data_IF_217746858707
#
_entry.id   IF_217746858707
#
_cell.length_a   1.000
_cell.length_b   1.000
_cell.length_c   1.000
_cell.angle_alpha   90.00
_cell.angle_beta   90.00
_cell.angle_gamma   90.00
#
_symmetry.space_group_name_H-M   'P 1'
#
loop_
_entity.id
_entity.type
_entity.pdbx_description
1 polymer ?
#
# COMPACT_ATOMS: atom_id res chain seq x y z
N UNK A 1 -3.65 2.27 10.89
CA UNK A 1 -4.36 3.48 10.84
C UNK A 1 -5.46 2.89 11.61
N UNK A 2 -6.66 2.42 10.90
CA UNK A 2 -8.05 2.02 11.56
C UNK A 2 -7.72 0.77 12.88
N UNK A 3 -6.64 -0.32 13.25
CA UNK A 3 -6.51 -1.03 13.92
C UNK A 3 -5.56 -0.28 15.10
N UNK A 4 -5.48 1.27 15.30
CA UNK A 4 -4.88 2.02 16.35
C UNK A 4 -3.54 1.61 16.60
N UNK A 5 -2.75 1.26 15.79
CA UNK A 5 -0.95 0.30 15.55
C UNK A 5 -0.35 1.81 15.43
N UNK A 6 -0.57 2.84 14.64
CA UNK A 6 0.18 3.87 14.09
C UNK A 6 -0.82 5.30 13.58
N UNK A 7 -0.85 6.31 13.57
CA UNK A 7 -1.80 7.21 13.04
C UNK A 7 -1.08 7.91 11.95
N UNK A 8 -1.98 8.85 11.00
CA UNK A 8 -1.37 8.97 9.37
C UNK A 8 0.20 9.48 9.40
N UNK A 9 0.29 10.51 10.39
CA UNK A 9 1.23 11.37 10.24
C UNK A 9 2.70 9.92 10.53
N UNK A 10 2.35 9.46 11.27
CA UNK A 10 3.47 8.08 11.48
C UNK A 10 3.60 7.19 10.04
N UNK A 11 2.60 6.59 9.84
CA UNK A 11 2.66 6.20 8.53
C UNK A 11 2.86 6.63 7.37
N UNK A 12 3.07 7.97 7.39
CA UNK A 12 3.26 8.93 5.92
C UNK A 12 4.37 8.90 6.57
N UNK A 13 5.35 9.41 7.72
CA UNK A 13 7.00 9.58 8.03
C UNK A 13 7.31 8.10 7.55
N UNK A 14 6.84 6.95 8.17
CA UNK A 14 7.55 5.75 8.17
C UNK A 14 7.84 5.37 6.09
N UNK A 15 6.58 5.71 5.61
CA UNK A 15 6.93 5.56 4.23
C UNK A 15 7.59 6.39 3.24
N UNK A 16 7.67 7.91 3.46
CA UNK A 16 8.14 9.05 2.98
C UNK A 16 9.59 8.70 3.37
N UNK A 17 10.12 8.79 4.75
CA UNK A 17 11.23 9.06 5.18
C UNK A 17 12.02 8.22 5.23
N UNK A 18 11.62 6.81 5.49
CA UNK A 18 12.50 5.61 5.82
C UNK A 18 12.16 4.91 4.65
N UNK A 19 11.41 4.89 3.61
CA UNK A 19 11.39 4.13 2.34
C UNK A 19 11.13 4.63 1.14
N UNK A 20 11.66 6.43 0.93
CA UNK A 20 11.89 6.62 -0.11
C UNK A 20 10.70 7.24 -0.79
N UNK A 21 9.78 6.69 -0.56
CA UNK A 21 8.01 7.13 -1.38
C UNK A 21 8.21 8.77 -1.18
N UNK A 22 7.57 9.64 -2.58
CA UNK A 22 8.33 10.74 -2.69
C UNK A 22 7.20 11.61 -1.55
N UNK A 23 5.90 11.12 -1.43
CA UNK A 23 4.81 11.21 -0.32
C UNK A 23 3.79 10.27 0.50
N UNK A 24 3.85 10.01 1.85
CA UNK A 24 3.21 9.58 2.47
C UNK A 24 1.74 9.31 1.73
N UNK A 25 1.05 8.02 2.03
CA UNK A 25 -0.12 7.32 1.47
C UNK A 25 -1.06 8.15 2.15
N UNK A 26 -1.17 8.79 3.09
CA UNK A 26 -2.65 9.34 3.48
C UNK A 26 -2.02 11.32 3.15
N UNK A 27 -1.33 11.16 3.09
CA UNK A 27 -0.71 12.67 2.58
C UNK A 27 -1.21 12.95 0.97
N UNK A 28 -1.11 11.45 0.14
CA UNK A 28 -1.24 11.52 -1.25
C UNK A 28 -2.61 11.41 -1.58
N UNK A 29 -3.64 10.92 -0.94
CA UNK A 29 -4.69 10.52 -0.70
C UNK A 29 -5.30 11.71 -0.98
N UNK A 30 -5.06 12.79 0.22
CA UNK A 30 -5.49 14.18 0.58
C UNK A 30 -5.36 15.46 -1.09
N UNK A 31 -3.71 14.70 -0.82
CA UNK A 31 -3.59 15.76 -2.58
C UNK A 31 -4.23 15.54 -3.95
N UNK A 32 -4.78 13.19 -4.11
CA UNK A 32 -5.36 13.60 -5.00
C UNK A 32 -6.86 13.92 -4.74
N UNK A 33 -7.38 13.50 -3.48
CA UNK A 33 -8.77 13.89 -3.07
C UNK A 33 -9.40 12.46 -3.06
N UNK A 34 -9.77 12.71 -1.69
CA UNK A 34 -10.49 11.16 -1.13
C UNK A 34 -11.74 10.65 -1.87
N UNK A 35 -12.43 11.54 -2.20
CA UNK A 35 -13.61 11.10 -3.45
C UNK A 35 -13.00 10.71 -4.85
N UNK A 36 -12.33 10.85 -5.70
CA UNK A 36 -11.63 10.51 -6.57
C UNK A 36 -10.82 9.42 -6.14
N UNK A 37 -9.68 8.99 -5.36
CA UNK A 37 -9.54 7.61 -4.29
C UNK A 37 -10.18 6.91 -4.17
N UNK A 38 -11.21 7.31 -3.74
CA UNK A 38 -12.50 6.22 -3.03
C UNK A 38 -13.48 5.59 -4.01
N UNK A 39 -13.68 6.55 -5.02
CA UNK A 39 -14.49 6.12 -6.09
C UNK A 39 -13.46 4.98 -7.02
N UNK A 40 -12.17 5.48 -7.36
CA UNK A 40 -11.43 4.18 -8.28
C UNK A 40 -11.23 2.91 -7.14
N UNK A 41 -11.16 3.18 -6.30
CA UNK A 41 -11.20 1.86 -5.16
C UNK A 41 -12.53 1.32 -5.79
N UNK A 42 -13.72 1.69 -5.26
CA UNK A 42 -14.81 0.86 -5.19
C UNK A 42 -15.18 0.56 -6.74
N UNK A 43 -14.64 1.25 -7.65
CA UNK A 43 -14.68 0.62 -9.16
C UNK A 43 -13.64 -0.76 -9.42
N UNK A 44 -12.41 -0.80 -8.44
CA UNK A 44 -11.43 -2.25 -8.75
C UNK A 44 -12.92 -3.25 -7.79
N UNK A 45 -12.56 -2.81 -6.69
CA UNK A 45 -13.37 -3.81 -5.54
C UNK A 45 -14.46 -4.42 -6.32
N UNK A 46 -15.55 -3.49 -7.19
CA UNK A 46 -16.75 -4.32 -7.62
C UNK A 46 -16.62 -5.04 -9.15
N UNK A 47 -15.42 -4.86 -9.69
CA UNK A 47 -15.05 -5.06 -10.93
C UNK A 47 -14.35 -6.72 -10.58
N UNK A 48 -13.67 -6.58 -9.87
CA UNK A 48 -12.92 -7.88 -8.97
C UNK A 48 -14.20 -8.80 -8.14
N UNK A 49 -15.37 -8.39 -8.62
CA UNK A 49 -16.35 -9.70 -7.84
C UNK A 49 -16.05 -9.15 -6.34
N UNK A 50 -15.99 -8.14 -5.87
CA UNK A 50 -15.87 -8.17 -4.32
C UNK A 50 -14.63 -9.20 -3.59
N UNK A 51 -13.65 -8.79 -4.53
CA UNK A 51 -12.67 -9.47 -4.25
C UNK A 51 -11.89 -8.97 -2.83
N UNK A 52 -11.86 -9.64 -1.27
CA UNK A 52 -11.90 -8.97 -0.30
C UNK A 52 -10.17 -8.53 -0.01
N UNK A 53 -9.24 -8.54 -0.57
CA UNK A 53 -8.16 -7.45 -0.88
C UNK A 53 -8.38 -6.02 -1.70
N UNK A 54 -9.39 -6.04 -2.12
CA UNK A 54 -9.28 -4.34 -3.10
C UNK A 54 -10.61 -4.29 -2.25
N UNK A 55 -11.01 -4.88 -1.17
CA UNK A 55 -11.98 -3.69 0.11
C UNK A 55 -11.78 -2.47 0.37
N UNK A 56 -12.76 -1.26 0.18
CA UNK A 56 -12.36 0.00 0.33
C UNK A 56 -12.56 -0.02 1.93
N UNK A 57 -11.96 0.95 2.65
CA UNK A 57 -11.58 1.78 3.86
C UNK A 57 -13.45 2.43 4.59
N UNK A 58 -13.60 1.67 5.66
CA UNK A 58 -14.81 2.39 6.42
C UNK A 58 -14.41 3.80 6.98
N UNK A 59 -13.11 4.07 7.31
CA UNK A 59 -12.73 5.41 7.70
C UNK A 59 -12.76 6.39 6.14
N UNK A 60 -12.27 5.61 5.24
CA UNK A 60 -11.73 6.87 3.87
C UNK A 60 -13.59 6.92 3.39
N UNK A 61 -14.32 5.94 3.53
CA UNK A 61 -16.01 6.55 3.68
C UNK A 61 -16.28 7.56 4.16
N UNK A 62 -16.45 7.57 5.41
CA UNK A 62 -16.71 8.67 6.03
C UNK A 62 -16.24 10.18 5.95
N UNK A 63 -14.86 9.94 5.37
CA UNK A 63 -13.82 11.37 5.01
C UNK A 63 -15.09 11.78 3.55
N UNK A 64 -15.55 10.58 3.03
CA UNK A 64 -16.43 11.10 1.65
C UNK A 64 -17.65 11.62 1.53
N UNK A 65 -18.06 10.80 2.75
CA UNK A 65 -19.70 11.25 3.15
C UNK A 65 -20.00 12.31 3.59
N UNK A 66 -18.14 12.75 4.68
CA UNK A 66 -18.93 14.42 5.14
C UNK A 66 -17.96 15.55 4.18
N UNK A 67 -17.48 14.88 3.37
CA UNK A 67 -16.89 15.91 2.16
C UNK A 67 -15.83 16.65 2.03
N UNK A 68 -15.25 15.90 3.06
CA UNK A 68 -13.35 15.98 3.49
C UNK A 68 -12.57 15.31 2.19
N UNK A 69 -12.85 16.11 1.07
CA UNK A 69 -11.94 15.82 0.00
C UNK A 69 -10.51 16.04 0.25
N UNK A 70 -9.49 15.89 1.47
CA UNK A 70 -8.32 16.30 1.25
C UNK A 70 -8.34 18.59 1.64
N UNK A 71 -7.17 18.46 0.57
CA UNK A 71 -6.36 19.63 0.54
C UNK A 71 -7.49 20.79 -0.17
N UNK A 72 -8.45 20.06 -1.31
CA UNK A 72 -9.09 20.90 -2.05
C UNK A 72 -10.31 21.74 -1.66
N UNK A 73 -10.77 20.72 0.01
CA UNK A 73 -11.66 21.60 0.90
C UNK A 73 -11.02 21.76 1.82
N UNK A 74 -10.22 21.69 2.36
CA UNK A 74 -9.32 22.39 3.86
C UNK A 74 -9.49 21.24 4.83
N UNK A 75 -9.86 19.96 4.22
CA UNK A 75 -10.07 18.95 5.37
C UNK A 75 -10.20 17.66 4.50
N UNK A 76 -9.48 16.48 4.52
CA UNK A 76 -9.27 15.44 4.47
C UNK A 76 -8.98 14.46 6.08
N UNK A 77 -7.52 13.55 5.97
CA UNK A 77 -7.07 12.95 7.02
C UNK A 77 -6.51 13.81 7.88
N UNK A 78 -5.67 15.33 6.99
CA UNK A 78 -5.49 16.19 7.49
C UNK A 78 -6.21 17.36 7.48
N UNK A 79 -5.73 17.97 8.36
CA UNK A 79 -6.62 20.05 8.57
C UNK A 79 -5.53 20.36 7.92
N UNK A 80 -6.54 21.26 6.64
CA UNK A 80 -5.65 22.34 5.97
C UNK A 80 -5.80 23.60 5.85
N UNK A 81 -7.22 24.03 6.88
CA UNK A 81 -7.47 24.97 7.17
C UNK A 81 -6.52 26.06 8.11
N UNK A 82 -6.76 27.11 7.65
CA UNK A 82 -5.73 28.35 7.81
C UNK A 82 -5.68 28.28 9.82
N UNK A 83 -4.50 28.33 9.91
CA UNK A 83 -4.33 28.21 11.59
C UNK A 83 -4.20 26.58 12.00
N UNK A 84 -4.43 25.53 10.91
CA UNK A 84 -4.24 24.41 11.72
C UNK A 84 -3.40 23.96 11.66
N UNK A 85 -2.71 23.22 12.63
CA UNK A 85 -1.74 22.49 13.17
C UNK A 85 -1.23 20.87 12.53
N UNK A 86 -0.43 21.16 11.79
CA UNK A 86 -0.28 19.30 10.93
C UNK A 86 0.22 18.46 12.33
N UNK A 87 0.01 17.21 12.32
CA UNK A 87 -0.30 16.50 13.81
C UNK A 87 1.87 16.10 13.59
N UNK A 88 2.94 15.83 14.57
CA UNK A 88 4.08 15.56 14.39
C UNK A 88 3.97 13.75 14.15
N UNK A 89 4.50 12.97 13.68
CA UNK A 89 4.41 12.08 13.70
C UNK A 89 5.64 10.79 14.73
N UNK A 90 4.88 9.81 15.27
CA UNK A 90 5.86 9.31 16.02
C UNK A 90 7.09 8.16 15.23
N UNK A 91 8.36 8.94 16.13
CA UNK A 91 9.36 8.56 15.00
C UNK A 91 10.20 7.65 16.17
N UNK A 92 9.80 6.14 15.90
CA UNK A 92 10.35 5.10 16.25
C UNK A 92 10.31 4.16 14.95
N UNK A 93 11.82 3.88 15.02
CA UNK A 93 12.22 2.98 13.43
C UNK A 93 11.91 2.38 13.55
N UNK A 94 11.41 1.06 14.65
CA UNK A 94 11.50 0.01 14.76
C UNK A 94 9.59 -0.03 14.11
N UNK A 95 8.69 0.23 14.74
CA UNK A 95 7.79 0.96 14.53
C UNK A 95 7.27 1.09 12.44
N UNK A 96 8.19 2.36 12.42
CA UNK A 96 8.36 2.54 11.02
C UNK A 96 8.61 1.00 9.98
N UNK A 97 9.56 -0.03 10.23
CA UNK A 97 10.01 -0.48 9.59
C UNK A 97 8.50 -1.79 9.72
N UNK A 98 7.81 -1.87 10.76
CA UNK A 98 7.09 -3.01 10.47
C UNK A 98 5.95 -2.31 9.66
N UNK A 99 5.73 -1.14 9.94
CA UNK A 99 4.37 -0.32 9.14
C UNK A 99 4.70 -0.67 7.45
N UNK A 100 5.74 -0.39 7.00
CA UNK A 100 6.28 -0.28 5.90
C UNK A 100 6.70 -2.00 4.80
N UNK A 101 6.88 -3.12 5.77
CA UNK A 101 7.18 -3.90 5.65
C UNK A 101 5.36 -4.33 4.91
N UNK A 102 4.65 -4.28 6.05
CA UNK A 102 3.24 -4.92 6.27
C UNK A 102 2.71 -4.10 4.83
N UNK A 103 2.92 -2.95 4.03
CA UNK A 103 2.58 -2.22 2.99
C UNK A 103 3.29 -3.03 1.77
N UNK A 104 5.09 -2.84 1.75
CA UNK A 104 5.17 -3.44 0.86
C UNK A 104 5.29 -4.31 0.57
N UNK A 105 4.78 -5.41 1.47
CA UNK A 105 4.57 -6.97 0.89
C UNK A 105 3.33 -6.94 0.11
N UNK A 106 2.44 -6.51 0.50
CA UNK A 106 0.95 -6.25 0.03
C UNK A 106 1.05 -6.16 -1.19
N UNK A 107 1.75 -4.83 -1.77
CA UNK A 107 2.47 -4.08 -2.78
C UNK A 107 2.95 -5.26 -4.01
N UNK A 108 3.72 -5.74 -3.58
CA UNK A 108 4.69 -7.27 -4.22
C UNK A 108 3.74 -8.07 -4.45
N UNK A 109 2.49 -8.49 -3.59
CA UNK A 109 1.93 -9.79 -3.96
C UNK A 109 1.10 -9.14 -4.97
N UNK A 110 0.32 -7.85 -4.62
CA UNK A 110 0.04 -7.72 -6.27
C UNK A 110 0.57 -7.69 -7.81
N UNK A 111 1.95 -7.29 -7.98
CA UNK A 111 2.96 -6.76 -8.46
C UNK A 111 3.21 -8.75 -9.56
N UNK A 112 3.22 -9.26 -7.96
CA UNK A 112 3.45 -10.89 -8.64
C UNK A 112 2.00 -11.56 -9.25
N UNK A 113 0.76 -10.92 -8.49
CA UNK A 113 -0.61 -11.73 -8.70
C UNK A 113 -0.74 -11.03 -10.80
N UNK A 114 0.05 -9.65 -10.88
CA UNK A 114 -0.17 -8.76 -12.15
C UNK A 114 0.74 -9.72 -13.20
N UNK A 115 1.50 -10.35 -12.83
CA UNK A 115 2.76 -11.26 -13.51
C UNK A 115 1.90 -12.66 -13.79
N UNK A 116 1.80 -13.15 -12.25
CA UNK A 116 0.95 -14.34 -12.66
C UNK A 116 -0.45 -14.89 -13.54
N UNK A 117 -0.69 -13.95 -13.49
CA UNK A 117 -2.23 -13.15 -14.42
C UNK A 117 -1.77 -12.93 -15.82
N UNK A 118 -0.76 -12.37 -16.34
CA UNK A 118 -0.15 -12.13 -17.72
C UNK A 118 -0.46 -10.56 -17.99
N UNK A 119 -1.01 -9.93 -16.83
CA UNK A 119 -1.41 -8.85 -17.17
C UNK A 119 -0.73 -7.59 -17.94
N UNK A 120 0.79 -7.63 -17.52
CA UNK A 120 2.11 -7.04 -18.20
C UNK A 120 3.53 -7.81 -17.92
N UNK A 121 4.20 -7.71 -18.53
CA UNK A 121 5.61 -8.19 -18.23
C UNK A 121 6.05 -7.60 -17.28
N UNK A 122 7.09 -8.47 -16.72
CA UNK A 122 7.88 -8.19 -15.14
C UNK A 122 8.51 -6.54 -15.18
N UNK A 123 9.06 -6.17 -16.54
CA UNK A 123 9.81 -4.78 -16.62
C UNK A 123 8.62 -4.15 -16.82
N UNK A 124 7.58 -4.03 -17.55
CA UNK A 124 6.47 -3.06 -17.82
C UNK A 124 5.94 -2.77 -16.41
N UNK A 125 5.83 -3.89 -15.53
CA UNK A 125 4.87 -3.37 -13.71
C UNK A 125 5.96 -2.75 -12.87
N UNK A 126 7.45 -2.76 -13.19
CA UNK A 126 8.44 -1.99 -12.36
C UNK A 126 8.48 -0.82 -13.48
N UNK A 127 8.36 -0.59 -14.24
CA UNK A 127 8.44 0.35 -14.75
C UNK A 127 7.43 1.28 -14.65
N UNK A 128 5.94 0.79 -14.71
CA UNK A 128 4.74 1.39 -14.28
C UNK A 128 4.72 2.23 -12.66
N UNK A 129 4.90 0.96 -11.67
CA UNK A 129 5.30 1.85 -11.13
C UNK A 129 6.31 2.54 -10.33
N UNK A 130 7.37 2.91 -10.74
CA UNK A 130 8.75 3.78 -10.98
C UNK A 130 8.07 5.45 -11.44
N UNK A 131 7.50 5.20 -12.95
CA UNK A 131 7.74 6.24 -13.92
C UNK A 131 5.90 6.54 -13.66
N UNK A 132 5.27 5.82 -13.23
CA UNK A 132 3.67 6.13 -13.25
C UNK A 132 3.26 6.62 -12.20
N UNK A 133 3.73 6.07 -10.59
CA UNK A 133 3.63 6.80 -9.63
C UNK A 133 4.43 7.18 -8.49
N UNK A 134 5.67 7.22 -9.23
CA UNK A 134 7.19 7.50 -8.55
C UNK A 134 7.51 7.01 -7.24
N UNK A 135 7.05 5.58 -7.46
CA UNK A 135 8.20 4.70 -6.31
C UNK A 135 9.33 4.70 -6.45
N UNK A 136 10.08 4.42 -5.78
CA UNK A 136 11.56 4.61 -5.60
C UNK A 136 11.94 3.37 -6.01
N UNK A 137 11.28 2.16 -6.30
CA UNK A 137 11.83 1.34 -6.85
C UNK A 137 10.50 0.44 -7.40
N UNK A 138 11.18 -0.53 -8.25
CA UNK A 138 10.18 -1.22 -8.96
C UNK A 138 9.67 -2.21 -7.51
N UNK A 139 8.46 -3.04 -7.89
CA UNK A 139 7.77 -3.91 -7.12
C UNK A 139 8.91 -5.27 -6.57
N UNK A 140 8.98 -5.74 -7.68
CA UNK A 140 9.24 -7.10 -8.06
C UNK A 140 10.99 -7.31 -7.63
N UNK A 141 11.58 -6.19 -8.06
CA UNK A 141 13.19 -5.57 -7.91
C UNK A 141 13.55 -5.80 -6.14
N UNK A 142 12.41 -4.85 -5.85
CA UNK A 142 11.98 -5.03 -4.45
C UNK A 142 11.98 -6.25 -3.56
N UNK A 143 10.99 -7.34 -4.29
CA UNK A 143 11.07 -8.21 -3.44
C UNK A 143 11.76 -9.05 -3.60
N UNK A 144 13.07 -9.05 -4.81
CA UNK A 144 14.43 -9.52 -4.91
C UNK A 144 15.43 -9.15 -4.04
N UNK A 145 15.33 -7.99 -3.46
CA UNK A 145 15.85 -7.56 -2.83
C UNK A 145 15.63 -7.84 -1.00
N UNK A 146 14.53 -7.49 -0.69
CA UNK A 146 13.87 -8.12 0.56
C UNK A 146 14.09 -9.47 0.95
N UNK A 147 13.73 -10.60 -0.09
CA UNK A 147 13.58 -11.91 -0.26
C UNK A 147 12.88 -12.27 -0.37
N UNK A 148 12.11 -13.42 -1.19
CA UNK A 148 10.86 -13.58 -1.77
C UNK A 148 10.26 -14.92 -0.21
N UNK A 149 11.14 -15.10 0.34
CA UNK A 149 10.89 -16.49 1.49
C UNK A 149 10.23 -15.51 2.39
N UNK A 150 10.98 -14.28 2.35
CA UNK A 150 10.61 -12.95 3.66
C UNK A 150 9.49 -12.41 3.68
N UNK A 151 9.21 -12.20 1.82
CA UNK A 151 7.90 -11.53 2.29
C UNK A 151 6.62 -12.98 1.97
N UNK A 152 6.91 -14.04 1.20
CA UNK A 152 5.93 -15.11 1.97
C UNK A 152 5.33 -15.08 3.33
N UNK A 153 6.76 -15.27 3.65
CA UNK A 153 6.55 -15.76 5.54
C UNK A 153 5.93 -14.69 6.21
N UNK A 154 6.18 -13.35 5.87
CA UNK A 154 5.35 -12.27 6.29
C UNK A 154 3.72 -12.27 6.16
N UNK A 155 3.39 -12.81 4.79
CA UNK A 155 2.33 -12.74 4.09
C UNK A 155 1.55 -13.45 5.13
N UNK A 156 2.57 -14.83 5.51
CA UNK A 156 1.39 -15.86 5.90
C UNK A 156 1.19 -15.56 7.46
N UNK A 157 1.93 -14.79 8.14
CA UNK A 157 2.24 -14.03 9.43
C UNK A 157 0.64 -13.53 9.81
N UNK A 158 0.44 -12.72 8.47
CA UNK A 158 -0.36 -11.50 8.05
C UNK A 158 -1.94 -12.49 8.18
N UNK A 159 -1.92 -13.60 7.17
CA UNK A 159 -2.99 -14.17 7.00
C UNK A 159 -2.94 -15.35 7.87
N UNK A 160 -2.28 -15.91 9.04
CA UNK A 160 -2.92 -16.42 10.34
C UNK A 160 -3.11 -15.66 10.97
N UNK A 161 -2.79 -14.36 11.41
CA UNK A 161 -3.03 -13.43 12.59
C UNK A 161 -4.47 -13.08 12.42
N UNK A 162 -4.89 -11.81 10.96
CA UNK A 162 -6.32 -11.62 10.72
C UNK A 162 -7.22 -12.71 10.23
N UNK A 163 -6.61 -13.75 9.30
CA UNK A 163 -7.66 -15.00 8.94
C UNK A 163 -8.58 -14.61 7.89
N UNK A 164 -7.97 -13.57 6.74
CA UNK A 164 -8.43 -12.68 6.18
C UNK A 164 -7.36 -13.03 4.79
N UNK A 165 -8.78 -13.25 3.65
CA UNK A 165 -7.89 -13.82 2.29
C UNK A 165 -7.20 -12.23 1.69
N UNK A 166 -7.91 -11.19 2.68
CA UNK A 166 -6.81 -9.95 1.43
C UNK A 166 -5.40 -10.67 1.72
N UNK A 167 -4.78 -11.10 3.09
CA UNK A 167 -3.66 -11.26 2.76
C UNK A 167 -3.09 -12.78 2.53
N UNK A 168 -3.72 -13.18 1.19
CA UNK A 168 -3.59 -14.72 0.74
C UNK A 168 -2.36 -14.34 -0.09
N UNK A 169 -1.48 -14.90 0.22
CA UNK A 169 0.20 -15.13 -1.08
C UNK A 169 -0.62 -15.36 -2.39
N UNK A 170 0.30 -14.86 -3.47
CA UNK A 170 0.38 -14.84 -4.93
C UNK A 170 0.87 -16.88 -5.00
N UNK A 171 0.16 -17.54 -5.46
CA UNK A 171 0.62 -18.48 -6.32
C UNK A 171 1.95 -18.69 -7.13
N UNK A 172 2.67 -17.54 -7.32
CA UNK A 172 3.94 -17.21 -8.53
C UNK A 172 4.83 -17.06 -7.06
N UNK A 173 4.63 -16.09 -6.00
CA UNK A 173 5.63 -16.11 -5.00
C UNK A 173 5.92 -17.54 -4.39
N UNK A 174 4.89 -18.09 -4.29
CA UNK A 174 4.94 -19.88 -3.65
C UNK A 174 5.88 -20.33 -4.48
N UNK A 175 6.15 -20.51 -5.58
CA UNK A 175 6.62 -21.27 -6.82
C UNK A 175 7.78 -20.83 -6.84
N UNK A 176 7.37 -19.73 -6.42
CA UNK A 176 9.50 -18.83 -6.64
C UNK A 176 10.26 -19.26 -5.42
N UNK A 177 9.93 -19.27 -4.44
CA UNK A 177 10.57 -19.84 -2.89
C UNK A 177 10.60 -21.17 -3.17
N UNK A 178 9.52 -22.32 -3.58
CA UNK A 178 9.61 -23.78 -4.03
C UNK A 178 11.18 -23.91 -5.17
N UNK A 179 11.21 -23.16 -5.49
CA UNK A 179 11.90 -23.60 -7.51
C UNK A 179 13.70 -22.27 -7.00
N UNK A 180 13.33 -21.37 -5.21
CA UNK A 180 14.75 -20.94 -5.34
C UNK A 180 14.81 -19.91 -6.42
N UNK A 181 13.77 -19.29 -7.13
CA UNK A 181 13.95 -18.18 -8.26
C UNK A 181 13.68 -16.29 -7.66
N UNK A 182 14.14 -15.72 -8.31
CA UNK A 182 13.94 -14.53 -8.19
C UNK A 182 13.43 -13.92 -9.55
N UNK A 183 12.81 -12.62 -9.35
CA UNK A 183 12.32 -11.79 -10.38
C UNK A 183 13.15 -11.64 -11.36
N UNK A 184 14.43 -11.33 -11.32
CA UNK A 184 15.81 -10.33 -12.25
C UNK A 184 16.52 -12.02 -11.81
N UNK A 185 17.51 -11.81 -12.92
CA UNK A 185 18.30 -12.38 -13.14
C UNK A 185 19.59 -12.29 -12.17
#
# INVERSE_FOLDING_TARGET
FDEGIADEATIDWAMRDLYGFRMGPFELMDFIGNDINYAVTEVVFTNFFYDPRYKPSFTQKRLVEAHFFGRKTGRGFYDYREGAVSPEPTRDETLGHEIAARVLVMLINEAADALYLRIASRDDIDMAMTQGVNYPKGLLAWADEIGIHEVVEKLDSLYVEYLEDRYRCSPLLRKMVRENQKFYP
#
